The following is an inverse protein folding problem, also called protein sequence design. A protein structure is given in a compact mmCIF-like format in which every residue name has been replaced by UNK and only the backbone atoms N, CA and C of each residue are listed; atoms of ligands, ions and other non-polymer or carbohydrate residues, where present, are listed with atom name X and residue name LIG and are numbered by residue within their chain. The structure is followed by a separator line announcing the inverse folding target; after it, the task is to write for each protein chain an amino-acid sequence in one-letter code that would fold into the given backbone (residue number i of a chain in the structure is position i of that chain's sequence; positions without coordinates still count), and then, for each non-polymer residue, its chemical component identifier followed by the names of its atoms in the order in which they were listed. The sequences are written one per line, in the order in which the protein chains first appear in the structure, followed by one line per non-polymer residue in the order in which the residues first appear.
data_IF_264297967272
#
_entry.id   IF_264297967272
#
_cell.length_a   1.000
_cell.length_b   1.000
_cell.length_c   1.000
_cell.angle_alpha   90.00
_cell.angle_beta   90.00
_cell.angle_gamma   90.00
#
_symmetry.space_group_name_H-M   'P 1'
#
loop_
_entity.id
_entity.type
_entity.pdbx_description
1 polymer ?
#
# COMPACT_ATOMS: atom_id res chain seq x y z
N UNK A 1 -15.76 14.51 -1.99
CA UNK A 1 -14.36 14.40 -1.64
C UNK A 1 -13.17 14.42 -2.85
N UNK A 2 -11.77 15.27 -2.55
CA UNK A 2 -10.87 15.41 -3.75
C UNK A 2 -10.07 14.56 -3.52
N UNK A 3 -9.50 13.27 -4.73
CA UNK A 3 -8.25 12.85 -4.66
C UNK A 3 -6.69 13.66 -4.57
N UNK A 4 -6.24 13.24 -3.76
CA UNK A 4 -4.54 13.24 -3.46
C UNK A 4 -4.18 12.52 -5.45
N UNK A 5 -3.81 13.30 -5.72
CA UNK A 5 -2.99 12.83 -7.31
C UNK A 5 -1.52 13.70 -7.49
N UNK A 6 -0.06 12.74 -6.71
CA UNK A 6 0.88 13.61 -7.62
C UNK A 6 1.16 13.04 -9.06
N UNK A 7 1.17 13.71 -9.40
CA UNK A 7 1.77 13.75 -11.39
C UNK A 7 3.07 13.81 -11.04
N UNK A 8 4.03 13.24 -11.81
CA UNK A 8 5.08 13.29 -11.95
C UNK A 8 5.80 13.56 -13.47
N UNK A 9 6.55 14.76 -13.96
CA UNK A 9 7.08 14.63 -15.60
C UNK A 9 8.28 14.61 -15.35
N UNK A 10 8.27 13.73 -16.66
CA UNK A 10 10.21 13.65 -17.47
C UNK A 10 10.92 14.52 -17.11
N UNK A 11 11.72 14.43 -16.33
CA UNK A 11 12.48 15.78 -16.30
C UNK A 11 13.15 15.94 -14.71
N UNK A 12 12.99 15.30 -13.96
CA UNK A 12 13.45 15.48 -12.62
C UNK A 12 12.74 15.40 -11.32
N UNK A 13 12.96 15.27 -10.04
CA UNK A 13 12.05 15.26 -9.09
C UNK A 13 11.74 16.71 -8.89
N UNK A 14 10.53 17.28 -8.83
CA UNK A 14 9.70 18.25 -8.85
C UNK A 14 8.48 17.83 -8.51
N UNK A 15 8.32 18.04 -7.00
CA UNK A 15 7.01 17.91 -6.26
C UNK A 15 6.00 19.14 -6.33
N UNK A 16 5.44 18.88 -7.30
CA UNK A 16 3.91 20.02 -7.62
C UNK A 16 3.06 19.07 -7.00
N UNK A 17 2.52 20.30 -6.15
CA UNK A 17 1.47 20.14 -5.15
C UNK A 17 0.41 20.21 -6.47
N UNK A 18 -0.47 19.32 -7.32
CA UNK A 18 -1.72 19.79 -7.77
C UNK A 18 -2.73 18.56 -7.23
N UNK A 19 -4.11 19.03 -7.37
CA UNK A 19 -5.23 18.18 -6.79
C UNK A 19 -5.58 17.67 -7.88
N UNK A 20 -6.29 16.68 -8.13
CA UNK A 20 -7.44 16.12 -9.07
C UNK A 20 -8.93 15.67 -8.46
N UNK A 21 -9.87 16.64 -8.93
CA UNK A 21 -10.68 16.28 -8.36
C UNK A 21 -11.92 15.95 -8.92
N UNK A 22 -12.07 14.46 -9.01
CA UNK A 22 -12.81 13.47 -10.02
C UNK A 22 -14.06 13.54 -9.10
N UNK A 23 -14.83 13.78 -10.33
CA UNK A 23 -16.31 14.02 -10.15
C UNK A 23 -16.98 12.66 -9.12
N UNK A 24 -18.20 13.20 -8.50
CA UNK A 24 -18.79 12.33 -8.18
C UNK A 24 -19.47 11.24 -8.77
N UNK A 25 -19.24 9.66 -8.13
CA UNK A 25 -19.56 8.87 -8.76
C UNK A 25 -21.29 8.37 -8.34
N UNK A 26 -21.84 7.93 -9.55
CA UNK A 26 -23.08 7.71 -9.46
C UNK A 26 -23.41 6.78 -8.20
N UNK A 27 -22.57 6.38 -7.31
CA UNK A 27 -22.79 5.09 -5.83
C UNK A 27 -21.90 6.33 -4.65
N UNK A 28 -21.57 6.99 -4.40
CA UNK A 28 -21.08 8.13 -3.71
C UNK A 28 -21.74 8.20 -2.40
N UNK A 29 -23.18 7.51 -2.51
CA UNK A 29 -23.97 7.26 -1.16
C UNK A 29 -22.87 6.19 -0.20
N UNK A 30 -22.68 5.12 -1.20
CA UNK A 30 -22.10 4.04 -0.25
C UNK A 30 -20.94 4.11 -0.03
N UNK A 31 -20.36 3.74 1.15
CA UNK A 31 -19.42 3.13 1.67
C UNK A 31 -17.72 2.90 1.17
N UNK A 32 -16.75 3.60 0.49
CA UNK A 32 -15.91 3.00 0.06
C UNK A 32 -14.94 2.23 1.21
N UNK A 33 -14.17 0.94 1.07
CA UNK A 33 -13.71 0.41 1.48
C UNK A 33 -12.24 0.40 1.57
N UNK A 34 -12.04 0.66 -0.09
CA UNK A 34 -10.75 0.63 -0.66
C UNK A 34 -10.63 1.87 -1.46
N UNK A 35 -9.81 2.80 -1.92
CA UNK A 35 -9.28 3.44 -2.39
C UNK A 35 -7.90 3.34 -3.00
N UNK A 36 -7.83 3.50 -4.53
CA UNK A 36 -6.89 3.05 -4.94
C UNK A 36 -6.41 3.87 -5.93
N UNK A 37 -5.10 4.75 -6.67
CA UNK A 37 -4.95 5.27 -7.83
C UNK A 37 -3.81 4.12 -8.34
N UNK A 38 -3.76 4.09 -9.68
CA UNK A 38 -2.68 3.55 -10.93
C UNK A 38 -2.79 3.73 -11.61
N UNK A 39 -1.47 3.81 -12.48
CA UNK A 39 -1.57 3.72 -14.21
C UNK A 39 -1.78 2.59 -15.00
N UNK A 40 -2.24 2.69 -15.78
CA UNK A 40 -1.91 2.13 -17.09
C UNK A 40 -1.21 1.93 -18.10
N UNK A 41 0.00 1.61 -18.02
CA UNK A 41 1.06 1.93 -18.55
C UNK A 41 1.09 1.40 -20.13
N UNK A 42 0.01 0.54 -20.84
CA UNK A 42 0.05 -0.17 -22.06
C UNK A 42 -1.49 1.06 -22.64
N UNK A 43 -2.11 1.43 -21.72
CA UNK A 43 -3.27 2.69 -22.61
C UNK A 43 -2.99 3.79 -22.20
N UNK A 44 -2.01 4.21 -21.81
CA UNK A 44 -1.31 5.62 -20.89
C UNK A 44 -1.97 6.26 -19.85
N UNK A 45 -3.38 5.07 -19.13
CA UNK A 45 -4.40 6.35 -18.92
C UNK A 45 -4.19 5.78 -16.87
N UNK A 46 -4.43 7.14 -16.55
CA UNK A 46 -4.65 6.92 -14.56
C UNK A 46 -5.68 6.75 -14.50
N UNK A 47 -5.88 5.65 -13.27
CA UNK A 47 -7.40 5.40 -13.26
C UNK A 47 -7.21 5.13 -11.80
N UNK A 48 -8.43 5.51 -11.10
CA UNK A 48 -8.52 5.36 -9.54
C UNK A 48 -9.97 3.86 -9.45
N UNK A 49 -9.71 3.11 -8.69
CA UNK A 49 -10.40 2.17 -8.28
C UNK A 49 -10.90 2.35 -7.06
N UNK A 50 -12.39 2.09 -6.49
CA UNK A 50 -12.40 2.04 -5.75
C UNK A 50 -13.24 0.39 -5.03
N UNK A 51 -13.33 0.01 -4.21
CA UNK A 51 -14.39 -1.40 -3.46
C UNK A 51 -15.27 -0.78 -2.68
N UNK A 52 -16.38 -1.08 -3.11
CA UNK A 52 -17.79 -0.15 -2.35
C UNK A 52 -18.39 -1.11 -1.35
N UNK A 53 -18.77 -1.19 -0.34
CA UNK A 53 -19.73 -1.72 0.52
C UNK A 53 -21.18 -2.11 0.23
N UNK A 54 -21.74 -2.75 -0.21
CA UNK A 54 -23.17 -2.90 -1.02
C UNK A 54 -23.64 -4.21 0.08
N UNK A 55 -24.35 -3.58 1.24
CA UNK A 55 -25.02 -4.83 1.92
C UNK A 55 -23.64 -5.42 2.16
N UNK A 56 -24.32 -6.96 1.85
CA UNK A 56 -23.40 -8.20 2.22
C UNK A 56 -22.66 -8.50 0.80
N UNK A 57 -22.08 -7.17 -0.34
CA UNK A 57 -21.64 -7.81 -1.38
C UNK A 57 -20.60 -6.72 -1.56
N UNK A 58 -20.01 -6.93 -2.49
CA UNK A 58 -18.65 -6.21 -2.72
C UNK A 58 -19.24 -5.45 -4.44
N UNK A 59 -19.06 -4.41 -4.46
CA UNK A 59 -18.69 -3.70 -5.90
C UNK A 59 -17.08 -3.40 -6.09
N UNK A 60 -17.25 -3.15 -6.91
CA UNK A 60 -16.03 -1.83 -7.68
C UNK A 60 -16.18 -1.28 -8.61
N UNK A 61 -15.65 0.00 -8.56
CA UNK A 61 -15.86 1.09 -9.63
C UNK A 61 -14.31 1.36 -10.29
N UNK A 62 -14.16 1.81 -11.17
CA UNK A 62 -13.13 2.27 -11.77
C UNK A 62 -13.49 3.92 -12.68
N UNK A 63 -12.66 4.71 -11.94
CA UNK A 63 -12.73 6.35 -12.75
C UNK A 63 -11.36 6.18 -13.42
N UNK A 64 -11.46 6.29 -15.01
CA UNK A 64 -10.94 6.68 -15.92
C UNK A 64 -10.27 8.35 -16.02
N UNK A 65 -9.12 9.10 -15.53
CA UNK A 65 -8.82 9.86 -15.96
C UNK A 65 -8.62 10.11 -17.04
N UNK A 66 -9.70 11.15 -18.03
CA UNK A 66 -9.27 11.66 -19.46
C UNK A 66 -10.70 11.28 -20.16
N UNK A 67 -11.35 10.30 -20.37
CA UNK A 67 -12.76 10.06 -20.06
C UNK A 67 -13.39 10.79 -19.39
N UNK A 68 -13.30 10.63 -17.86
CA UNK A 68 -14.03 11.57 -17.09
C UNK A 68 -15.00 11.12 -16.28
N UNK A 69 -15.26 9.53 -16.49
CA UNK A 69 -16.28 8.02 -16.22
C UNK A 69 -16.22 7.39 -15.40
N UNK A 70 -17.26 7.82 -14.44
CA UNK A 70 -16.93 6.03 -13.92
C UNK A 70 -17.61 5.07 -14.40
N UNK A 71 -16.94 3.79 -13.71
CA UNK A 71 -17.86 2.62 -14.40
C UNK A 71 -17.84 1.61 -13.24
N UNK A 72 -18.83 0.64 -13.40
CA UNK A 72 -18.45 -0.55 -12.64
C UNK A 72 -17.45 -1.59 -13.43
N UNK A 73 -16.70 -2.33 -12.48
CA UNK A 73 -16.00 -3.90 -12.75
C UNK A 73 -17.17 -4.97 -12.12
N UNK A 74 -17.34 -5.57 -13.38
CA UNK A 74 -18.25 -6.49 -13.85
C UNK A 74 -17.53 -8.16 -13.03
N UNK A 75 -18.37 -8.91 -12.34
CA UNK A 75 -17.88 -10.11 -12.01
C UNK A 75 -16.53 -10.59 -11.46
N UNK A 76 -16.38 -9.33 -10.40
CA UNK A 76 -15.69 -9.43 -9.36
C UNK A 76 -15.60 -11.07 -8.64
N UNK A 77 -14.52 -11.20 -8.14
CA UNK A 77 -14.15 -12.65 -7.53
C UNK A 77 -14.94 -12.59 -6.26
N UNK A 78 -15.00 -13.42 -5.65
CA UNK A 78 -16.17 -14.06 -4.07
C UNK A 78 -14.76 -13.86 -3.07
N UNK A 79 -13.77 -12.64 -3.73
CA UNK A 79 -13.20 -12.43 -2.55
C UNK A 79 -13.81 -11.62 -1.35
N UNK A 80 -13.30 -11.64 0.03
CA UNK A 80 -13.03 -11.26 1.26
C UNK A 80 -12.39 -9.68 0.77
N UNK A 81 -12.70 -8.12 0.72
CA UNK A 81 -12.39 -7.06 -0.09
C UNK A 81 -11.99 -6.33 1.29
N UNK A 82 -12.30 -6.23 2.22
CA UNK A 82 -11.97 -5.20 3.63
C UNK A 82 -10.83 -5.28 3.83
N UNK A 83 -10.37 -4.28 4.57
CA UNK A 83 -8.91 -4.01 4.81
C UNK A 83 -8.73 -4.48 5.54
N UNK A 84 -7.23 -5.58 6.31
CA UNK A 84 -6.93 -5.88 7.50
C UNK A 84 -7.21 -4.75 8.65
N UNK A 85 -8.08 -4.91 9.64
CA UNK A 85 -8.67 -4.11 10.83
C UNK A 85 -7.02 -4.07 11.71
N UNK A 86 -6.52 -4.83 11.38
CA UNK A 86 -4.92 -4.49 12.52
C UNK A 86 -3.92 -3.72 11.52
N UNK A 87 -4.20 -3.63 10.82
CA UNK A 87 -3.42 -2.80 10.10
C UNK A 87 -3.82 -1.41 9.98
N UNK A 88 -4.71 -1.04 10.53
CA UNK A 88 -5.98 0.60 10.81
C UNK A 88 -5.06 1.73 9.76
N UNK A 89 -6.03 1.54 8.59
CA UNK A 89 -5.97 2.59 7.49
C UNK A 89 -4.66 2.33 6.48
N UNK A 90 -6.06 1.77 5.47
CA UNK A 90 -5.28 1.80 3.62
C UNK A 90 -3.90 2.17 3.41
N UNK A 91 -3.35 0.80 3.58
CA UNK A 91 -1.85 0.77 2.92
C UNK A 91 -2.18 0.02 1.20
N UNK A 92 -2.63 0.71 0.34
CA UNK A 92 -2.25 0.20 -0.87
C UNK A 92 -0.62 0.39 -1.46
N UNK A 93 0.01 -0.64 -2.03
CA UNK A 93 1.42 -0.34 -2.61
C UNK A 93 0.47 -0.47 -4.12
N UNK A 94 1.61 0.51 -4.87
CA UNK A 94 1.13 0.36 -6.66
C UNK A 94 2.88 0.08 -6.76
N UNK A 95 2.61 -1.77 -7.65
CA UNK A 95 4.10 -2.03 -8.52
C UNK A 95 3.10 -2.66 -9.25
N UNK A 96 4.10 -2.86 -10.15
CA UNK A 96 3.75 -4.38 -11.41
C UNK A 96 2.25 -3.82 -11.99
N UNK A 97 1.91 -2.59 -12.47
CA UNK A 97 0.68 -1.87 -12.95
C UNK A 97 -0.50 -2.73 -12.24
N UNK A 98 -0.38 -2.76 -10.97
CA UNK A 98 -1.02 -3.32 -10.09
C UNK A 98 -1.27 -2.78 -8.66
N UNK A 99 -2.41 -2.24 -7.72
CA UNK A 99 -2.40 -1.95 -6.69
C UNK A 99 -3.05 -3.19 -5.98
N UNK A 100 -2.02 -3.35 -4.65
CA UNK A 100 -1.94 -4.53 -3.93
C UNK A 100 -2.58 -4.17 -2.58
N UNK A 101 -3.35 -4.80 -2.18
CA UNK A 101 -3.66 -4.48 -0.52
C UNK A 101 -3.80 -5.82 0.59
N UNK A 102 -3.51 -5.50 1.79
CA UNK A 102 -3.93 -6.86 2.69
C UNK A 102 -5.32 -6.58 3.39
N UNK A 103 -5.80 -7.94 3.08
CA UNK A 103 -7.35 -8.40 3.50
C UNK A 103 -7.02 -9.18 4.49
N UNK A 104 -8.18 -9.22 5.11
CA UNK A 104 -8.08 -10.51 6.60
C UNK A 104 -9.52 -10.89 6.95
N UNK A 105 -9.81 -11.77 6.74
CA UNK A 105 -10.97 -13.30 7.54
C UNK A 105 -10.51 -14.18 7.95
N UNK A 106 -11.30 -14.00 9.26
CA UNK A 106 -11.00 -15.25 10.35
C UNK A 106 -9.35 -15.35 10.40
N UNK A 107 -8.88 -14.67 10.81
CA UNK A 107 -7.48 -14.33 10.93
C UNK A 107 -6.53 -14.84 9.50
N UNK A 108 -7.21 -15.34 8.37
CA UNK A 108 -6.56 -15.80 6.60
C UNK A 108 -6.30 -14.41 6.46
N UNK A 109 -5.03 -13.84 6.52
CA UNK A 109 -4.50 -12.70 5.93
C UNK A 109 -4.42 -13.44 4.11
N UNK A 110 -4.59 -12.57 3.14
CA UNK A 110 -4.19 -12.63 2.21
C UNK A 110 -4.10 -11.16 1.47
N UNK A 111 -3.33 -10.95 0.01
CA UNK A 111 -3.15 -10.07 -0.91
C UNK A 111 -4.14 -9.69 -1.57
N UNK A 112 -4.89 -9.22 -1.69
CA UNK A 112 -6.12 -8.73 -2.89
C UNK A 112 -5.32 -7.70 -4.11
N UNK A 113 -5.01 -8.33 -5.27
CA UNK A 113 -4.15 -7.46 -6.12
C UNK A 113 -5.08 -7.12 -7.54
N UNK A 114 -5.66 -5.55 -8.15
CA UNK A 114 -5.98 -5.44 -8.78
C UNK A 114 -4.95 -5.11 -9.77
N UNK A 115 -4.80 -5.59 -11.28
CA UNK A 115 -4.14 -4.96 -12.59
C UNK A 115 -4.99 -3.98 -13.00
N UNK A 116 -4.28 -2.98 -13.17
CA UNK A 116 -5.11 -1.01 -13.50
C UNK A 116 -5.64 -1.28 -14.98
N UNK A 117 -4.40 -2.12 -15.53
CA UNK A 117 -4.64 -2.22 -16.92
C UNK A 117 -5.78 -3.06 -17.78
N UNK A 118 -5.86 -4.23 -17.16
CA UNK A 118 -6.42 -5.53 -17.33
C UNK A 118 -7.70 -5.53 -16.94
N UNK A 119 -7.59 -4.26 -15.51
CA UNK A 119 -8.82 -4.17 -14.48
C UNK A 119 -9.48 -5.99 -14.19
N UNK A 120 -8.16 -6.79 -13.83
CA UNK A 120 -8.80 -7.93 -13.61
C UNK A 120 -8.21 -8.00 -11.72
N UNK A 121 -9.45 -8.52 -11.01
CA UNK A 121 -8.64 -8.91 -9.56
C UNK A 121 -8.07 -10.53 -9.12
N UNK A 122 -6.75 -10.07 -8.75
CA UNK A 122 -6.58 -11.59 -8.29
C UNK A 122 -5.88 -11.06 -6.84
N UNK A 123 -5.60 -12.30 -6.20
CA UNK A 123 -5.32 -12.65 -5.06
C UNK A 123 -4.18 -13.69 -4.56
N UNK A 124 -3.07 -13.23 -3.62
CA UNK A 124 -2.06 -14.17 -3.36
C UNK A 124 -1.78 -14.33 -2.05
N UNK A 125 -1.48 -15.85 -1.61
CA UNK A 125 -1.18 -15.96 -0.30
C UNK A 125 0.29 -15.06 0.31
N UNK A 126 0.19 -15.15 1.48
CA UNK A 126 1.41 -14.92 2.08
C UNK A 126 2.21 -16.15 3.09
N UNK A 127 3.17 -15.62 2.96
CA UNK A 127 4.06 -16.46 3.55
C UNK A 127 2.89 -17.54 4.49
N UNK A 128 3.20 -18.96 4.83
CA UNK A 128 2.42 -19.59 5.88
C UNK A 128 2.98 -19.13 7.61
N UNK A 129 4.15 -19.02 7.64
CA UNK A 129 4.37 -18.24 9.06
C UNK A 129 3.99 -17.22 9.08
N UNK A 130 3.83 -16.46 8.86
CA UNK A 130 3.35 -15.20 9.18
C UNK A 130 1.76 -15.23 8.97
N UNK A 131 1.42 -15.94 8.82
CA UNK A 131 -0.38 -15.69 8.89
C UNK A 131 -0.98 -15.43 9.52
N UNK A 132 -0.52 -15.86 11.28
CA UNK A 132 -1.22 -15.43 12.21
C UNK A 132 -0.70 -14.22 12.81
N UNK A 133 0.35 -13.46 12.76
CA UNK A 133 0.82 -12.03 13.05
C UNK A 133 1.53 -10.95 11.91
N UNK A 134 0.55 -11.12 11.07
CA UNK A 134 0.85 -9.52 10.19
C UNK A 134 1.22 -8.50 10.82
N UNK A 135 1.61 -7.83 10.33
CA UNK A 135 1.93 -6.67 11.03
C UNK A 135 2.57 -5.45 10.36
N UNK A 136 3.07 -5.64 8.92
CA UNK A 136 3.21 -4.75 7.67
C UNK A 136 2.94 -5.35 6.23
N UNK A 137 2.78 -4.34 5.48
CA UNK A 137 3.14 -4.69 3.98
C UNK A 137 3.53 -3.39 3.81
N UNK A 138 4.00 -3.70 1.99
CA UNK A 138 5.21 -2.96 1.56
C UNK A 138 5.93 -3.16 0.67
N UNK A 139 6.58 -2.45 0.03
CA UNK A 139 7.63 -2.93 -1.44
C UNK A 139 8.98 -3.04 -1.10
N UNK A 140 9.91 -4.15 -1.36
CA UNK A 140 11.28 -3.85 -0.77
C UNK A 140 11.88 -4.01 -1.77
N UNK A 141 13.24 -3.34 -2.57
CA UNK A 141 13.06 -3.53 -3.83
C UNK A 141 12.70 -4.34 -5.11
N UNK A 142 11.31 -3.25 -5.35
CA UNK A 142 10.66 -3.63 -6.53
C UNK A 142 10.10 -4.99 -5.98
N UNK A 143 10.02 -5.49 -4.68
CA UNK A 143 9.46 -7.16 -4.60
C UNK A 143 8.16 -6.72 -3.16
N UNK A 144 6.93 -7.19 -3.44
CA UNK A 144 6.19 -7.14 -2.65
C UNK A 144 6.73 -7.71 -1.10
N UNK A 145 6.55 -7.35 0.11
CA UNK A 145 6.80 -7.33 1.37
C UNK A 145 5.91 -7.46 2.50
N UNK A 146 6.03 -8.15 3.43
CA UNK A 146 5.07 -8.42 4.37
C UNK A 146 5.57 -8.80 5.86
N UNK A 147 5.42 -8.12 6.54
CA UNK A 147 6.04 -8.13 7.98
C UNK A 147 5.21 -9.28 8.78
N UNK A 148 5.68 -9.58 9.94
CA UNK A 148 5.22 -10.41 10.60
C UNK A 148 5.76 -11.25 11.44
N UNK A 149 5.40 -11.37 13.14
CA UNK A 149 5.74 -12.75 13.76
C UNK A 149 5.28 -13.85 13.83
N UNK A 150 5.93 -14.61 14.19
CA UNK A 150 5.62 -16.28 14.84
C UNK A 150 4.19 -16.39 15.69
N UNK A 151 3.67 -15.17 15.91
CA UNK A 151 2.32 -14.76 16.92
C UNK A 151 2.67 -13.21 17.18
N UNK A 152 1.34 -12.84 18.28
CA UNK A 152 1.00 -11.81 18.23
C UNK A 152 2.20 -10.85 19.12
N UNK A 153 2.74 -12.17 20.37
CA UNK A 153 3.62 -11.57 21.11
C UNK A 153 5.18 -11.83 20.91
N UNK A 154 5.21 -12.21 19.74
CA UNK A 154 6.59 -12.45 19.54
C UNK A 154 7.50 -11.42 19.42
N UNK A 155 8.78 -11.53 19.90
CA UNK A 155 9.96 -10.45 20.02
C UNK A 155 10.63 -10.53 18.45
N UNK A 156 10.06 -11.29 17.85
CA UNK A 156 10.92 -10.90 16.33
C UNK A 156 9.52 -10.48 15.46
N UNK A 157 10.12 -9.80 14.37
CA UNK A 157 9.54 -9.62 13.07
C UNK A 157 10.18 -9.70 11.75
N UNK A 158 9.55 -10.70 11.32
CA UNK A 158 10.48 -11.37 9.75
C UNK A 158 9.95 -10.49 9.00
N UNK A 159 10.47 -10.47 7.96
CA UNK A 159 10.76 -9.49 6.91
C UNK A 159 10.46 -10.78 6.00
N UNK A 160 9.33 -10.89 5.28
CA UNK A 160 9.57 -11.98 4.13
C UNK A 160 9.20 -11.01 2.36
N UNK A 161 9.85 -11.54 1.98
CA UNK A 161 9.71 -10.83 0.58
C UNK A 161 9.27 -11.67 -0.63
N UNK A 162 8.38 -11.62 -1.76
CA UNK A 162 8.23 -12.59 -2.89
C UNK A 162 9.37 -12.12 -3.92
N UNK A 163 10.22 -12.88 -3.74
CA UNK A 163 11.27 -12.91 -4.95
C UNK A 163 10.87 -12.97 -6.35
N UNK A 164 9.89 -13.71 -7.06
CA UNK A 164 9.57 -13.94 -8.02
C UNK A 164 7.80 -13.41 -7.99
N UNK A 165 7.71 -12.36 -8.37
CA UNK A 165 6.20 -11.96 -8.24
C UNK A 165 5.52 -12.88 -8.86
N UNK A 166 4.03 -12.52 -8.38
CA UNK A 166 3.18 -13.71 -8.31
C UNK A 166 3.57 -15.52 -8.42
N UNK A 167 4.10 -15.41 -7.99
CA UNK A 167 5.20 -17.12 -7.50
C UNK A 167 4.77 -16.93 -6.26
N UNK A 168 3.59 -17.62 -5.48
CA UNK A 168 3.65 -17.76 -4.13
C UNK A 168 4.90 -18.44 -3.09
N UNK A 169 4.75 -19.54 -3.98
CA UNK A 169 6.28 -20.11 -3.64
C UNK A 169 7.80 -20.08 -3.48
N UNK A 170 7.61 -18.53 -3.75
CA UNK A 170 9.10 -17.92 -4.01
C UNK A 170 9.42 -16.80 -2.75
N UNK A 171 8.18 -16.89 -1.80
CA UNK A 171 8.09 -16.11 -0.52
C UNK A 171 9.34 -16.67 0.38
N UNK A 172 10.43 -15.54 0.59
CA UNK A 172 11.52 -16.22 1.49
C UNK A 172 11.99 -15.16 2.46
N UNK A 173 12.20 -15.58 3.77
CA UNK A 173 13.00 -14.56 4.95
C UNK A 173 14.13 -13.61 4.24
N UNK A 174 13.82 -12.41 4.14
CA UNK A 174 15.00 -11.20 3.76
C UNK A 174 15.65 -11.12 4.83
N UNK A 175 15.14 -10.55 6.09
CA UNK A 175 16.15 -10.19 7.59
C UNK A 175 14.95 -10.72 8.69
N UNK A 176 15.29 -10.42 9.79
CA UNK A 176 14.55 -10.41 11.19
C UNK A 176 14.58 -9.13 11.91
N UNK A 177 14.01 -8.56 12.56
CA UNK A 177 14.31 -7.10 13.23
C UNK A 177 13.52 -7.59 14.30
N UNK A 178 14.32 -7.29 15.58
CA UNK A 178 14.22 -7.61 16.55
C UNK A 178 13.17 -6.55 17.11
N UNK A 179 11.73 -6.78 17.69
CA UNK A 179 10.91 -5.80 18.38
C UNK A 179 11.70 -4.98 19.13
N UNK A 180 12.46 -5.77 20.33
CA UNK A 180 13.02 -4.70 21.65
C UNK A 180 14.00 -3.71 20.83
N UNK A 181 14.58 -3.89 19.67
CA UNK A 181 15.30 -2.33 19.19
C UNK A 181 14.43 -1.70 18.59
N UNK A 182 12.71 -1.87 18.64
CA UNK A 182 12.12 -0.93 17.52
C UNK A 182 10.95 -0.67 19.09
N UNK A 183 10.91 1.44 18.76
CA UNK A 183 9.97 1.75 20.08
C UNK A 183 8.82 0.99 20.14
N UNK A 184 8.09 0.68 21.34
CA UNK A 184 6.75 0.19 20.94
C UNK A 184 5.60 1.08 20.57
N UNK A 185 5.42 2.39 20.52
CA UNK A 185 5.15 3.43 19.89
C UNK A 185 4.71 3.10 18.57
N UNK A 186 5.92 2.28 17.52
CA UNK A 186 5.96 1.60 16.03
C UNK A 186 4.95 0.88 15.96
N UNK A 187 4.61 -0.30 16.80
CA UNK A 187 3.25 -1.12 16.66
C UNK A 187 2.06 -0.91 16.21
N UNK A 188 1.42 0.07 15.20
CA UNK A 188 0.29 -0.34 14.59
C UNK A 188 1.26 0.07 13.21
N UNK A 189 0.25 -1.03 12.28
CA UNK A 189 0.61 -1.33 11.05
C UNK A 189 1.95 -0.58 10.44
N UNK A 190 3.00 -1.08 10.40
CA UNK A 190 3.78 -0.98 9.09
C UNK A 190 4.31 -0.94 7.57
N UNK A 191 4.12 0.02 7.37
CA UNK A 191 4.37 0.34 5.78
C UNK A 191 5.87 0.45 5.80
N UNK A 192 6.43 -0.62 4.50
CA UNK A 192 8.06 -0.85 4.28
C UNK A 192 8.31 -0.40 2.80
N UNK A 193 9.32 0.16 3.24
CA UNK A 193 9.87 0.78 2.20
C UNK A 193 11.50 0.40 2.04
N UNK A 194 12.14 0.39 0.74
CA UNK A 194 13.12 0.57 0.71
C UNK A 194 13.88 1.77 -0.04
N UNK A 195 15.42 2.40 1.03
CA UNK A 195 15.70 3.27 0.84
C UNK A 195 16.47 3.22 -0.51
N UNK A 196 17.22 4.61 -0.99
CA UNK A 196 18.14 4.45 -2.15
C UNK A 196 19.77 3.58 -1.94
N UNK A 197 19.53 3.91 -0.43
CA UNK A 197 20.96 3.41 -0.41
C UNK A 197 20.60 1.85 0.51
N UNK A 198 19.85 1.00 -0.14
CA UNK A 198 19.23 -0.01 0.59
C UNK A 198 18.49 -0.34 1.92
N UNK A 199 18.89 0.85 2.74
CA UNK A 199 18.19 0.67 4.21
C UNK A 199 16.84 0.17 4.13
N UNK A 200 16.32 -0.40 5.11
CA UNK A 200 14.94 -0.32 5.41
C UNK A 200 14.78 1.28 6.16
N UNK A 201 13.03 1.29 5.46
CA UNK A 201 12.53 2.62 6.13
C UNK A 201 10.81 1.64 6.59
N UNK A 202 10.62 1.82 7.84
CA UNK A 202 10.18 1.63 8.28
C UNK A 202 8.83 2.93 9.07
N UNK A 203 7.69 2.80 8.03
CA UNK A 203 6.83 3.79 8.78
C UNK A 203 5.75 3.38 9.67
N UNK A 204 5.51 3.66 11.27
CA UNK A 204 4.37 3.60 11.93
C UNK A 204 3.43 3.62 12.00
N UNK A 205 2.17 4.22 13.01
CA UNK A 205 1.57 4.94 12.93
C UNK A 205 1.66 6.21 13.49
N UNK A 206 1.33 7.21 13.49
CA UNK A 206 0.67 8.12 14.38
C UNK A 206 2.22 9.30 13.32
N UNK A 207 2.64 9.22 12.15
CA UNK A 207 3.99 9.92 11.79
C UNK A 207 5.12 9.55 12.27
N UNK A 208 5.06 8.64 13.07
CA UNK A 208 6.48 7.71 13.39
C UNK A 208 7.34 6.94 12.00
N UNK A 209 8.53 7.64 11.58
CA UNK A 209 9.13 7.56 10.79
C UNK A 209 10.44 6.73 11.03
N UNK A 210 11.45 5.65 10.54
CA UNK A 210 12.45 5.71 11.05
C UNK A 210 12.68 4.87 10.09
N UNK A 211 14.35 4.64 9.64
CA UNK A 211 15.24 3.73 9.17
C UNK A 211 15.82 2.38 10.21
N UNK A 212 15.30 0.89 9.89
CA UNK A 212 16.35 0.32 10.19
C UNK A 212 17.51 -0.34 9.20
N UNK A 213 18.57 -0.34 10.21
CA UNK A 213 19.98 -0.51 9.57
C UNK A 213 20.06 -2.11 9.60
N UNK A 214 19.74 -2.75 8.53
CA UNK A 214 19.84 -4.49 8.26
C UNK A 214 20.91 -5.02 9.23
N UNK A 215 22.44 -4.59 8.14
CA UNK A 215 23.32 -5.02 9.18
C UNK A 215 23.98 -4.32 10.20
N UNK A 216 23.73 -3.42 10.74
CA UNK A 216 23.66 -3.14 12.46
C UNK A 216 22.88 -3.38 13.19
N UNK A 217 21.35 -3.86 12.66
CA UNK A 217 20.37 -3.85 13.58
C UNK A 217 19.69 -3.41 14.20
N UNK A 218 19.74 -2.18 13.78
CA UNK A 218 19.93 -0.64 14.75
C UNK A 218 18.81 0.23 14.20
N UNK A 219 17.61 0.32 14.73
CA UNK A 219 16.70 1.17 14.61
C UNK A 219 17.21 2.84 15.25
N UNK A 220 17.18 3.89 13.89
CA UNK A 220 17.28 5.33 13.85
C UNK A 220 16.04 5.76 14.00
N UNK A 221 15.13 6.34 14.74
CA UNK A 221 13.77 7.25 14.57
C UNK A 221 14.37 8.59 13.86
N UNK A 222 13.33 9.20 13.07
CA UNK A 222 13.28 10.02 12.26
C UNK A 222 12.24 11.01 12.81
N UNK A 223 12.80 12.66 13.36
CA UNK A 223 12.41 13.34 13.75
C UNK A 223 11.43 14.42 12.86
N UNK A 224 10.44 13.98 12.32
CA UNK A 224 9.30 14.96 11.76
C UNK A 224 8.76 16.42 12.40
N UNK A 225 9.83 17.45 12.22
CA UNK A 225 9.18 18.77 12.93
C UNK A 225 7.86 18.78 12.71
N UNK A 226 7.24 18.90 13.48
CA UNK A 226 5.61 19.36 13.29
C UNK A 226 5.55 20.94 12.48
N UNK A 227 6.06 21.45 11.83
CA UNK A 227 5.62 22.67 10.85
C UNK A 227 4.17 23.59 11.57
N UNK A 228 4.09 24.76 11.63
CA UNK A 228 2.89 25.21 12.23
C UNK A 228 1.67 24.41 11.03
N UNK A 229 1.06 24.13 12.25
CA UNK A 229 -0.50 23.39 12.07
C UNK A 229 -1.01 23.83 10.74
N UNK A 230 -0.86 22.97 9.51
CA UNK A 230 -1.21 23.14 8.32
C UNK A 230 -2.84 23.21 8.49
N UNK A 231 -3.28 23.85 8.53
CA UNK A 231 -5.05 24.15 8.45
C UNK A 231 -5.85 22.50 7.80
N UNK A 232 -5.10 21.75 7.70
CA UNK A 232 -5.49 20.30 6.95
C UNK A 232 -5.30 19.38 8.13
N UNK A 233 -5.33 19.73 9.40
CA UNK A 233 -6.50 19.49 10.71
C UNK A 233 -8.05 18.51 10.53
N UNK A 234 -8.45 19.34 10.10
CA UNK A 234 -9.95 18.76 9.58
C UNK A 234 -10.28 17.92 8.48
N UNK A 235 -8.99 17.72 7.96
CA UNK A 235 -9.02 16.47 6.47
C UNK A 235 -8.54 15.19 7.48
N UNK A 236 -9.98 14.12 7.61
CA UNK A 236 -9.66 12.51 7.94
C UNK A 236 -9.39 11.99 6.39
N UNK A 237 -8.00 12.33 5.83
CA UNK A 237 -8.00 11.30 4.67
C UNK A 237 -6.68 11.18 4.53
N UNK A 238 -6.18 10.20 4.47
CA UNK A 238 -4.84 9.72 4.10
C UNK A 238 -4.27 10.41 3.47
N UNK A 239 -2.96 10.62 4.08
CA UNK A 239 -1.66 10.93 2.85
C UNK A 239 -1.52 9.58 2.20
N UNK A 240 -1.94 9.83 1.22
CA UNK A 240 -1.68 8.46 0.58
C UNK A 240 0.36 8.58 0.53
N UNK A 241 0.86 7.62 0.72
CA UNK A 241 2.11 7.63 0.01
C UNK A 241 1.82 7.19 -1.32
N UNK A 242 2.01 8.42 -1.97
CA UNK A 242 2.18 7.93 -3.66
C UNK A 242 2.90 6.93 -4.11
N UNK A 243 3.15 5.84 -3.36
CA UNK A 243 4.04 4.94 -3.98
C UNK A 243 4.09 4.79 -5.51
N UNK A 244 5.68 5.31 -5.97
CA UNK A 244 5.62 5.79 -7.00
C UNK A 244 4.90 4.93 -8.06
N UNK A 245 4.07 6.45 -9.01
CA UNK A 245 4.03 6.17 -9.95
C UNK A 245 4.66 5.92 -11.27
N UNK A 246 6.09 5.03 -10.83
CA UNK A 246 7.12 4.87 -11.58
C UNK A 246 7.87 3.62 -11.02
N UNK A 247 7.72 2.18 -11.42
CA UNK A 247 8.96 1.22 -10.97
C UNK A 247 10.14 1.87 -10.58
N UNK A 248 10.73 1.66 -9.22
CA UNK A 248 12.00 2.30 -9.14
C UNK A 248 13.16 2.24 -10.56
N UNK A 249 13.19 1.47 -11.51
CA UNK A 249 14.13 1.46 -12.51
C UNK A 249 13.79 2.36 -13.41
N UNK A 250 12.81 2.84 -13.60
CA UNK A 250 12.07 3.96 -13.83
C UNK A 250 12.48 5.51 -14.09
N UNK A 251 13.03 5.93 -12.85
CA UNK A 251 13.99 6.64 -12.07
C UNK A 251 15.27 6.90 -12.45
N UNK A 252 15.83 7.24 -13.85
CA UNK A 252 17.08 7.49 -14.10
C UNK A 252 17.61 7.40 -15.37
N UNK A 253 16.53 6.50 -16.41
CA UNK A 253 17.39 6.28 -17.74
C UNK A 253 17.74 7.91 -18.36
N UNK A 254 18.39 8.44 -18.64
CA UNK A 254 18.23 9.64 -19.86
C UNK A 254 18.20 8.68 -20.72
#
# INVERSE_FOLDING_TARGET
MGWFVSLFSRGGIRITRAYLRVPKSPKNHTPSLVNGFGYDSVNDECKVFRILENGEKFEAEVFTLGSNSWRLIENLPNVFFFPSLVLRKLYNVFMNDSLHWLTQKNNDFKIVVFNVGREVVNVFQIPRESKDAIRGFGVLGERLCVIGGSDFHSDDLIVWVMKEYGVESSWAKECVINRRAVDSRWFGGLEVMQAKNGELILLGEGRNLGYYDIQKKLFTPIEINPGKADPIRQVQQPILPVGSLFSPENVGRR
#
